data_IF_491429201504
#
_entry.id   IF_491429201504
#
_cell.length_a   1.000
_cell.length_b   1.000
_cell.length_c   1.000
_cell.angle_alpha   90.00
_cell.angle_beta   90.00
_cell.angle_gamma   90.00
#
_symmetry.space_group_name_H-M   'P 1'
#
loop_
_entity.id
_entity.type
_entity.pdbx_description
1 polymer ?
#
# COMPACT_ATOMS: atom_id res chain seq x y z
N UNK A 1 46.53 40.64 33.96
CA UNK A 1 45.34 40.40 32.71
C UNK A 1 45.69 39.22 32.07
N UNK A 2 44.64 38.10 32.58
CA UNK A 2 44.75 37.00 31.97
C UNK A 2 43.64 36.70 30.34
N UNK A 3 44.26 36.54 29.53
CA UNK A 3 43.37 35.98 28.53
C UNK A 3 42.46 35.22 28.51
N UNK A 4 41.43 35.04 27.97
CA UNK A 4 40.75 33.51 27.73
C UNK A 4 41.50 32.81 26.76
N UNK A 5 40.81 31.18 27.22
CA UNK A 5 41.45 30.33 25.97
C UNK A 5 40.62 30.46 24.98
N UNK A 6 40.95 30.44 23.42
CA UNK A 6 40.41 30.40 22.32
C UNK A 6 39.50 28.79 22.61
N UNK A 7 38.29 28.88 22.31
CA UNK A 7 37.53 27.61 21.98
C UNK A 7 37.73 27.01 20.34
N UNK A 8 38.10 25.67 20.83
CA UNK A 8 38.48 25.07 18.79
C UNK A 8 36.83 24.62 19.18
N UNK A 9 35.92 24.95 18.00
CA UNK A 9 34.54 24.82 17.79
C UNK A 9 35.32 23.60 16.60
N UNK A 10 35.09 22.19 17.26
CA UNK A 10 35.01 20.93 16.13
C UNK A 10 33.80 20.90 15.99
N UNK A 11 34.11 21.38 14.34
CA UNK A 11 32.71 21.24 13.59
C UNK A 11 33.02 19.24 13.04
N UNK A 12 31.98 18.38 13.29
CA UNK A 12 32.02 17.43 13.79
C UNK A 12 31.29 17.12 12.00
N UNK A 13 32.00 16.54 11.00
CA UNK A 13 30.82 16.58 9.72
C UNK A 13 29.74 15.77 10.17
N UNK A 14 28.77 16.10 9.90
CA UNK A 14 27.45 15.13 10.17
C UNK A 14 27.87 14.44 8.72
N UNK A 15 27.86 12.72 9.08
CA UNK A 15 28.02 11.81 8.13
C UNK A 15 26.65 11.61 8.22
N UNK A 16 26.16 12.29 6.69
CA UNK A 16 25.05 11.37 6.34
C UNK A 16 25.01 9.96 6.35
N UNK A 17 23.93 9.52 7.59
CA UNK A 17 23.70 8.06 7.21
C UNK A 17 23.34 7.65 6.00
N UNK A 18 23.95 7.30 4.51
CA UNK A 18 23.30 6.82 3.70
C UNK A 18 23.21 5.85 4.19
N UNK A 19 22.56 5.04 4.70
CA UNK A 19 21.91 3.34 4.71
C UNK A 19 22.42 2.74 3.55
N UNK A 20 23.67 1.82 4.13
CA UNK A 20 24.32 1.00 3.61
C UNK A 20 23.02 0.01 3.01
N UNK A 21 22.52 0.22 2.33
CA UNK A 21 21.28 -0.71 1.63
C UNK A 21 21.49 -2.39 1.40
N UNK A 22 20.84 -3.17 2.20
CA UNK A 22 20.61 -4.48 2.04
C UNK A 22 20.92 -4.79 0.58
N UNK A 23 21.91 -5.55 -0.01
CA UNK A 23 21.84 -5.99 -1.32
C UNK A 23 21.27 -6.97 -1.22
N UNK A 24 20.65 -7.44 -1.91
CA UNK A 24 19.73 -8.65 -2.31
C UNK A 24 21.02 -9.93 -2.96
N UNK A 25 20.26 -10.83 -2.41
CA UNK A 25 21.74 -12.17 -2.89
C UNK A 25 21.19 -12.23 -4.22
N UNK A 26 22.94 -12.47 -4.97
CA UNK A 26 23.14 -12.90 -6.13
C UNK A 26 21.84 -14.02 -6.51
N UNK A 27 21.67 -14.97 -5.77
CA UNK A 27 21.07 -16.07 -5.74
C UNK A 27 20.33 -16.47 -4.01
N UNK A 28 19.38 -17.17 -4.32
CA UNK A 28 18.42 -16.98 -3.90
C UNK A 28 17.79 -18.95 -4.02
N UNK A 29 17.98 -19.67 -2.96
CA UNK A 29 16.40 -21.12 -3.04
C UNK A 29 15.25 -20.97 -2.71
N UNK A 30 13.95 -20.78 -3.30
CA UNK A 30 13.00 -21.02 -3.29
C UNK A 30 12.95 -22.42 -2.14
N UNK A 31 12.17 -22.20 -1.06
CA UNK A 31 11.63 -23.16 -0.03
C UNK A 31 10.55 -23.13 0.62
N UNK A 32 9.18 -22.68 -0.66
CA UNK A 32 8.03 -22.95 -0.27
C UNK A 32 7.00 -23.60 -1.18
N UNK A 33 6.21 -24.42 -0.81
CA UNK A 33 5.07 -25.29 -1.31
C UNK A 33 6.55 -26.43 -2.01
N UNK A 34 6.07 -26.75 -3.70
CA UNK A 34 6.90 -27.42 -4.20
C UNK A 34 8.19 -27.23 -4.93
N UNK A 35 8.17 -25.60 -4.38
CA UNK A 35 9.15 -24.88 -5.08
C UNK A 35 10.71 -25.08 -4.55
N UNK A 36 11.82 -25.48 -4.96
CA UNK A 36 12.98 -25.74 -4.49
C UNK A 36 14.04 -25.44 -5.95
N UNK A 37 13.79 -24.49 -6.87
CA UNK A 37 14.74 -24.11 -7.33
C UNK A 37 15.42 -22.54 -7.06
N UNK A 38 16.86 -23.01 -7.70
CA UNK A 38 17.46 -22.10 -7.09
C UNK A 38 17.34 -20.86 -8.61
N UNK A 39 17.08 -19.83 -7.90
CA UNK A 39 17.14 -18.23 -8.77
C UNK A 39 17.81 -17.32 -8.66
N UNK A 40 18.56 -16.48 -9.82
CA UNK A 40 19.52 -15.61 -9.96
C UNK A 40 18.95 -14.67 -9.93
N UNK A 41 19.53 -13.32 -9.20
CA UNK A 41 19.21 -12.12 -9.39
C UNK A 41 19.54 -11.35 -10.57
N UNK A 42 18.88 -10.68 -11.32
CA UNK A 42 19.06 -10.64 -13.15
C UNK A 42 19.19 -8.68 -12.60
N UNK A 43 18.42 -7.70 -11.97
CA UNK A 43 18.34 -6.67 -11.46
C UNK A 43 17.82 -6.67 -10.29
N UNK A 44 18.60 -5.32 -9.50
CA UNK A 44 18.25 -4.57 -8.41
C UNK A 44 18.01 -2.85 -8.72
N UNK A 45 17.79 -2.26 -7.88
CA UNK A 45 17.57 -1.13 -7.80
C UNK A 45 17.41 -0.47 -6.13
N UNK A 46 16.73 0.22 -6.09
CA UNK A 46 16.17 0.75 -3.79
C UNK A 46 14.84 0.04 -3.88
N UNK A 47 14.09 -0.46 -5.13
CA UNK A 47 12.87 -0.76 -4.85
C UNK A 47 12.30 -2.22 -5.44
N UNK A 48 13.07 -2.67 -6.04
CA UNK A 48 12.64 -4.01 -6.41
C UNK A 48 14.13 -4.71 -6.93
N UNK A 49 13.87 -6.08 -6.58
CA UNK A 49 15.01 -6.97 -6.85
C UNK A 49 14.22 -8.47 -7.88
N UNK A 50 14.75 -7.90 -9.21
CA UNK A 50 14.22 -9.42 -10.00
C UNK A 50 15.65 -10.45 -10.17
N UNK A 51 14.64 -11.57 -9.89
CA UNK A 51 15.12 -12.47 -10.28
C UNK A 51 14.58 -13.75 -11.22
N UNK A 52 15.04 -14.70 -11.98
CA UNK A 52 15.20 -15.60 -12.94
C UNK A 52 15.31 -17.06 -12.21
N UNK A 53 14.77 -17.66 -12.53
CA UNK A 53 15.32 -19.57 -12.96
C UNK A 53 15.80 -19.52 -13.98
N UNK A 54 16.66 -20.14 -14.28
CA UNK A 54 17.71 -20.86 -15.61
C UNK A 54 16.53 -20.94 -17.15
N UNK A 55 15.45 -20.62 -16.60
CA UNK A 55 14.44 -21.54 -17.98
C UNK A 55 14.06 -19.97 -18.49
N UNK A 56 14.10 -18.89 -18.05
CA UNK A 56 13.77 -17.32 -18.18
C UNK A 56 14.75 -17.07 -19.13
N UNK A 57 14.31 -16.26 -20.43
CA UNK A 57 15.39 -15.63 -21.06
C UNK A 57 15.99 -14.33 -20.31
N UNK A 58 17.13 -14.38 -19.90
CA UNK A 58 17.82 -13.00 -19.30
C UNK A 58 17.92 -11.89 -20.23
N UNK A 59 17.47 -11.90 -21.29
CA UNK A 59 17.32 -10.32 -22.35
C UNK A 59 16.63 -9.51 -21.84
N UNK A 60 15.41 -10.20 -20.92
CA UNK A 60 13.79 -9.94 -20.68
C UNK A 60 14.46 -8.96 -19.66
N UNK A 61 13.99 -7.48 -19.73
CA UNK A 61 14.44 -6.57 -18.75
C UNK A 61 12.75 -5.25 -18.50
N UNK A 62 11.61 -5.54 -19.17
CA UNK A 62 10.89 -5.24 -18.80
C UNK A 62 10.33 -5.03 -17.37
N UNK A 63 10.41 -6.19 -16.78
CA UNK A 63 9.98 -6.40 -15.42
C UNK A 63 10.87 -5.42 -14.38
N UNK A 64 11.99 -5.00 -14.63
CA UNK A 64 13.14 -4.06 -13.92
C UNK A 64 12.48 -2.44 -13.72
N UNK A 65 11.67 -2.19 -14.86
CA UNK A 65 11.27 -0.66 -14.63
C UNK A 65 9.91 -0.79 -14.11
N UNK A 66 9.05 -1.66 -14.95
CA UNK A 66 7.21 -1.61 -14.54
C UNK A 66 7.29 -2.40 -13.19
N UNK A 67 7.87 -3.34 -12.49
CA UNK A 67 7.62 -3.88 -11.38
C UNK A 67 8.68 -2.33 -9.96
N UNK A 68 9.37 -1.83 -10.58
CA UNK A 68 9.69 -1.12 -9.80
C UNK A 68 9.17 -0.02 -9.60
N UNK A 69 8.28 0.63 -10.83
CA UNK A 69 7.34 1.86 -10.76
C UNK A 69 5.86 1.34 -9.95
N UNK A 70 5.22 -0.07 -9.86
CA UNK A 70 4.44 -0.77 -9.42
C UNK A 70 4.48 -0.39 -8.19
N UNK A 71 5.56 -0.82 -7.42
CA UNK A 71 6.03 -1.19 -5.82
C UNK A 71 6.12 0.47 -5.59
N UNK A 72 6.88 1.47 -6.33
CA UNK A 72 7.40 2.98 -5.78
C UNK A 72 5.54 3.25 -5.56
N UNK A 73 4.65 3.24 -6.77
CA UNK A 73 3.18 3.78 -6.58
C UNK A 73 2.69 2.81 -5.32
N UNK A 74 2.14 1.61 -4.87
CA UNK A 74 2.35 0.72 -4.17
C UNK A 74 2.00 1.50 -2.84
N UNK A 75 3.60 1.31 -2.29
CA UNK A 75 4.47 2.27 -1.62
C UNK A 75 3.86 3.95 -0.86
N UNK A 76 3.90 4.79 -1.77
CA UNK A 76 3.01 6.30 -1.92
C UNK A 76 1.66 6.04 -1.42
N UNK A 77 1.03 5.25 -2.24
CA UNK A 77 -0.56 5.40 -1.68
C UNK A 77 -0.73 4.26 -0.42
N UNK A 78 -0.48 3.02 -0.32
CA UNK A 78 -0.41 2.41 1.03
C UNK A 78 0.22 2.44 2.16
N UNK A 79 1.25 3.16 1.60
CA UNK A 79 2.38 3.84 3.35
C UNK A 79 3.31 2.06 3.03
N UNK A 80 4.03 1.99 4.35
CA UNK A 80 4.63 1.18 4.37
C UNK A 80 4.82 -0.58 4.38
N UNK A 81 5.51 -1.78 3.62
CA UNK A 81 5.64 -3.16 3.75
C UNK A 81 6.83 -3.58 4.59
N UNK A 82 7.32 -3.25 5.85
CA UNK A 82 8.20 -3.89 6.84
C UNK A 82 9.29 -3.15 6.15
N UNK A 83 10.67 -3.43 6.87
CA UNK A 83 11.57 -2.47 6.75
C UNK A 83 12.50 -2.53 5.59
N UNK A 84 12.34 -3.99 5.04
CA UNK A 84 12.88 -3.77 3.66
C UNK A 84 12.32 -2.90 2.61
N UNK A 85 12.78 -1.82 1.54
CA UNK A 85 12.14 -1.32 0.82
C UNK A 85 11.88 -1.51 -0.47
N UNK A 86 12.49 -3.06 -0.75
CA UNK A 86 12.47 -3.90 -1.74
C UNK A 86 11.44 -4.64 -2.28
N UNK A 87 10.54 -4.79 -3.26
CA UNK A 87 9.48 -6.35 -3.77
C UNK A 87 11.08 -7.47 -4.30
N UNK A 88 10.72 -8.33 -4.02
CA UNK A 88 11.57 -9.74 -4.57
C UNK A 88 10.95 -10.04 -5.88
N UNK A 89 10.50 -9.93 -7.22
CA UNK A 89 10.20 -10.53 -7.89
C UNK A 89 11.21 -11.40 -8.85
N UNK A 90 10.13 -12.98 -8.67
CA UNK A 90 10.78 -14.50 -9.11
C UNK A 90 9.93 -14.54 -10.27
N UNK A 91 10.61 -14.99 -11.62
CA UNK A 91 10.07 -15.21 -12.70
C UNK A 91 10.37 -17.28 -13.22
N UNK A 92 9.80 -17.46 -14.06
CA UNK A 92 9.22 -18.82 -14.16
C UNK A 92 8.90 -18.95 -15.41
N UNK A 93 9.73 -19.86 -16.13
CA UNK A 93 9.16 -19.75 -17.43
C UNK A 93 9.64 -21.25 -18.23
N UNK A 94 8.12 -22.59 -18.68
CA UNK A 94 7.74 -23.18 -18.77
C UNK A 94 7.20 -23.76 -17.44
N UNK A 95 6.79 -23.52 -16.45
CA UNK A 95 6.62 -24.28 -15.35
C UNK A 95 5.83 -23.50 -14.23
N UNK A 96 5.23 -23.56 -12.92
CA UNK A 96 4.80 -23.13 -12.39
C UNK A 96 3.79 -21.92 -12.36
N UNK A 97 2.86 -22.51 -13.21
CA UNK A 97 1.70 -21.49 -14.21
C UNK A 97 0.98 -21.02 -12.97
N UNK A 98 1.21 -19.63 -13.15
CA UNK A 98 0.15 -18.76 -11.92
C UNK A 98 1.01 -17.70 -10.90
N UNK A 99 0.56 -16.89 -10.05
CA UNK A 99 1.51 -16.39 -9.06
C UNK A 99 1.28 -16.99 -8.10
N UNK A 100 1.95 -16.73 -6.62
CA UNK A 100 2.41 -16.58 -4.81
C UNK A 100 2.85 -15.65 -4.75
N UNK A 101 2.40 -15.14 -3.95
CA UNK A 101 2.67 -13.76 -3.18
C UNK A 101 3.23 -13.85 -1.55
N UNK A 102 3.38 -13.07 -1.37
CA UNK A 102 4.18 -13.76 0.11
C UNK A 102 4.56 -12.43 0.70
N UNK A 103 4.86 -11.70 1.94
CA UNK A 103 4.66 -10.81 2.43
C UNK A 103 5.72 -10.69 3.48
N UNK A 104 6.25 -9.94 4.10
CA UNK A 104 7.37 -9.20 4.85
C UNK A 104 6.76 -10.30 6.47
N UNK A 105 5.74 -11.27 6.90
CA UNK A 105 5.45 -11.14 7.83
C UNK A 105 5.68 -13.09 7.41
N UNK A 106 5.98 -13.48 6.43
CA UNK A 106 6.33 -14.94 6.38
C UNK A 106 7.72 -14.82 6.20
N UNK A 107 8.07 -16.55 7.78
CA UNK A 107 9.64 -16.66 7.18
C UNK A 107 9.28 -17.16 6.22
N UNK A 108 8.95 -18.37 5.87
CA UNK A 108 8.85 -19.40 4.54
C UNK A 108 9.15 -18.30 3.58
N UNK A 109 9.21 -17.11 3.21
CA UNK A 109 10.08 -16.01 2.10
C UNK A 109 10.89 -15.68 2.64
N UNK A 110 11.36 -15.92 3.48
CA UNK A 110 12.40 -15.33 4.40
C UNK A 110 12.40 -13.63 5.14
N UNK A 111 11.05 -13.30 5.38
CA UNK A 111 10.33 -12.58 5.76
C UNK A 111 10.65 -11.23 4.27
N UNK A 112 10.40 -11.17 3.52
CA UNK A 112 10.30 -10.44 2.17
C UNK A 112 9.23 -10.37 1.78
N UNK A 113 8.79 -9.14 0.73
CA UNK A 113 7.57 -9.00 0.35
C UNK A 113 8.29 -9.67 -1.20
N UNK A 114 7.74 -10.96 -1.67
CA UNK A 114 7.46 -11.13 -2.66
C UNK A 114 6.28 -11.83 -3.71
N UNK A 115 6.82 -11.25 -4.94
CA UNK A 115 5.65 -11.96 -6.18
C UNK A 115 6.53 -12.84 -6.64
N UNK A 116 6.25 -14.20 -6.84
CA UNK A 116 6.50 -15.39 -7.24
C UNK A 116 5.61 -16.05 -8.73
N UNK A 117 5.94 -15.38 -10.29
CA UNK A 117 5.12 -15.91 -11.38
C UNK A 117 5.88 -16.73 -11.80
N UNK A 118 4.61 -17.87 -12.29
CA UNK A 118 5.40 -18.37 -13.59
C UNK A 118 4.28 -18.61 -14.81
N UNK A 119 4.65 -19.06 -16.02
CA UNK A 119 4.03 -19.41 -16.76
C UNK A 119 4.59 -20.97 -17.66
N UNK A 120 2.97 -21.56 -18.10
CA UNK A 120 3.66 -22.77 -18.77
C UNK A 120 4.40 -22.93 -19.84
N UNK A 121 4.47 -21.52 -21.08
CA UNK A 121 5.12 -21.46 -21.87
C UNK A 121 6.67 -21.16 -21.95
N UNK A 122 7.38 -22.30 -22.77
CA UNK A 122 8.96 -21.77 -22.60
C UNK A 122 9.76 -20.94 -22.75
N UNK A 123 8.71 -20.04 -23.71
CA UNK A 123 9.21 -18.49 -23.94
C UNK A 123 8.24 -17.21 -23.40
N UNK A 124 7.87 -17.74 -22.23
CA UNK A 124 7.21 -16.66 -21.53
C UNK A 124 7.71 -15.05 -21.22
N UNK A 125 7.01 -14.43 -20.64
CA UNK A 125 7.46 -12.99 -20.40
C UNK A 125 8.26 -12.36 -22.14
N UNK A 126 8.45 -12.92 -22.82
CA UNK A 126 8.96 -12.18 -24.16
C UNK A 126 8.18 -10.80 -24.41
N UNK A 127 6.99 -10.73 -24.07
CA UNK A 127 6.31 -9.67 -24.69
C UNK A 127 6.08 -8.26 -24.17
N UNK A 128 6.05 -7.99 -22.58
CA UNK A 128 5.86 -7.30 -21.48
C UNK A 128 4.81 -6.68 -21.54
N UNK A 129 3.58 -7.38 -21.94
CA UNK A 129 2.34 -6.44 -22.08
C UNK A 129 1.54 -7.47 -21.77
N UNK A 130 -0.22 -7.01 -21.61
CA UNK A 130 -1.15 -8.06 -21.46
C UNK A 130 -1.21 -8.77 -19.99
N UNK A 131 -1.18 -10.16 -19.94
CA UNK A 131 -1.27 -10.97 -18.91
C UNK A 131 0.39 -10.94 -18.36
N UNK A 132 1.26 -10.95 -19.15
CA UNK A 132 2.79 -10.40 -18.48
C UNK A 132 2.76 -9.68 -17.56
N UNK A 133 2.02 -8.32 -17.43
CA UNK A 133 1.87 -7.13 -16.77
C UNK A 133 0.59 -7.25 -15.69
N UNK A 134 -0.61 -7.65 -16.20
CA UNK A 134 -1.36 -8.15 -15.32
C UNK A 134 -1.41 -8.88 -13.96
N UNK A 135 -0.85 -10.22 -14.33
CA UNK A 135 -0.22 -11.45 -13.22
C UNK A 135 1.05 -10.09 -12.19
N UNK A 136 1.90 -9.93 -12.60
CA UNK A 136 2.78 -9.32 -11.63
C UNK A 136 1.90 -8.40 -10.79
N UNK A 137 1.22 -7.92 -11.26
CA UNK A 137 0.44 -6.57 -10.94
C UNK A 137 -0.46 -7.04 -9.63
N UNK A 138 -0.98 -7.98 -10.20
CA UNK A 138 -2.24 -8.80 -9.32
C UNK A 138 -1.34 -9.51 -8.12
N UNK A 139 -0.38 -10.21 -8.31
CA UNK A 139 0.62 -10.38 -7.19
C UNK A 139 0.95 -9.05 -6.39
N UNK A 140 1.25 -8.28 -6.83
CA UNK A 140 2.06 -7.34 -5.74
C UNK A 140 0.15 -6.09 -5.11
N UNK A 141 -1.23 -6.69 -5.50
CA UNK A 141 -2.41 -6.36 -4.84
C UNK A 141 -1.67 -7.65 -3.82
N UNK A 142 -2.53 -8.76 -3.36
CA UNK A 142 -1.95 -9.60 -3.13
C UNK A 142 -1.23 -8.95 -1.72
N UNK A 143 0.08 -8.35 -1.69
CA UNK A 143 1.07 -8.38 -0.87
C UNK A 143 0.14 -7.33 0.00
N UNK A 144 -0.92 -6.01 -1.26
CA UNK A 144 -1.52 -4.45 -0.16
C UNK A 144 -2.59 -5.31 0.64
N UNK A 145 -3.49 -6.69 0.03
CA UNK A 145 -4.33 -7.05 0.67
C UNK A 145 -4.12 -7.83 2.08
N UNK A 146 -2.51 -8.40 2.22
CA UNK A 146 -2.28 -9.05 3.30
C UNK A 146 -0.95 -7.99 4.34
N UNK A 147 -0.90 -7.20 3.79
CA UNK A 147 0.02 -6.41 4.72
C UNK A 147 0.15 -4.96 4.83
N UNK A 148 -1.22 -4.44 4.31
CA UNK A 148 -1.17 -3.20 4.36
C UNK A 148 -1.17 -2.28 6.35
N UNK A 149 -0.54 -1.46 6.25
CA UNK A 149 -0.66 -1.10 8.27
C UNK A 149 -0.50 -1.62 8.96
N UNK A 150 0.59 -2.58 8.18
CA UNK A 150 1.28 -3.87 9.89
C UNK A 150 0.59 -4.30 10.13
N UNK A 151 -0.58 -4.99 9.51
CA UNK A 151 -1.13 -6.07 9.99
C UNK A 151 -1.30 -6.93 9.03
N UNK A 152 -1.10 -8.10 9.48
CA UNK A 152 -1.28 -9.60 8.33
C UNK A 152 -2.43 -9.79 8.27
N UNK A 153 -2.80 -10.78 7.25
CA UNK A 153 -4.16 -11.47 6.83
C UNK A 153 -5.41 -10.65 6.41
N UNK A 154 -6.19 -11.18 5.57
CA UNK A 154 -6.90 -10.25 4.79
C UNK A 154 -8.69 -10.70 5.60
N UNK A 155 -8.92 -9.58 6.45
CA UNK A 155 -10.43 -10.05 6.98
C UNK A 155 -11.50 -10.27 5.59
N UNK A 156 -11.20 -9.68 4.79
CA UNK A 156 -12.00 -9.75 3.89
C UNK A 156 -12.56 -11.41 2.80
N UNK A 157 -11.00 -11.89 2.67
CA UNK A 157 -10.53 -13.10 1.83
C UNK A 157 -11.64 -13.84 2.02
N UNK A 158 -12.34 -14.44 2.68
CA UNK A 158 -13.59 -15.22 2.64
C UNK A 158 -14.97 -14.76 1.72
N UNK A 159 -15.02 -13.36 1.72
CA UNK A 159 -16.10 -12.85 1.26
C UNK A 159 -16.24 -12.45 -0.30
N UNK A 160 -14.82 -11.65 -0.29
CA UNK A 160 -14.14 -11.73 -1.93
C UNK A 160 -13.26 -12.60 -3.18
N UNK A 161 -13.23 -13.61 -2.11
CA UNK A 161 -12.15 -15.06 -2.75
C UNK A 161 -10.93 -14.16 -2.80
N UNK A 162 -10.42 -15.20 -3.60
CA UNK A 162 -8.80 -15.13 -4.67
C UNK A 162 -9.64 -13.85 -5.46
N UNK A 163 -8.67 -12.41 -4.94
CA UNK A 163 -8.32 -11.88 -6.46
C UNK A 163 -9.24 -10.72 -6.73
N UNK A 164 -10.91 -10.57 -6.31
CA UNK A 164 -11.53 -9.66 -6.56
C UNK A 164 -11.16 -8.31 -6.21
N UNK A 165 -10.57 -8.01 -5.08
CA UNK A 165 -9.78 -6.64 -5.01
C UNK A 165 -9.10 -6.15 -6.09
N UNK A 166 -8.10 -7.33 -6.26
CA UNK A 166 -6.93 -7.31 -7.33
C UNK A 166 -7.48 -6.50 -8.65
N UNK A 167 -8.40 -7.25 -8.59
CA UNK A 167 -9.31 -6.56 -10.16
C UNK A 167 -9.19 -4.90 -10.44
N UNK A 168 -9.86 -4.45 -9.11
CA UNK A 168 -9.44 -2.58 -8.87
C UNK A 168 -8.10 -2.14 -8.69
N UNK A 169 -7.21 -2.86 -8.18
CA UNK A 169 -6.12 -2.63 -7.94
C UNK A 169 -4.94 -2.52 -9.28
N UNK A 170 -5.26 -3.36 -10.13
CA UNK A 170 -4.44 -3.33 -11.45
C UNK A 170 -4.81 -2.03 -12.02
N UNK A 171 -6.45 -1.81 -12.35
CA UNK A 171 -6.87 -0.94 -12.84
C UNK A 171 -6.48 0.72 -12.27
N UNK A 172 -6.27 0.78 -11.37
CA UNK A 172 -5.65 1.99 -10.52
C UNK A 172 -4.18 2.57 -10.34
N UNK A 173 -3.54 1.28 -10.15
CA UNK A 173 -2.01 0.72 -11.05
C UNK A 173 -1.60 1.55 -12.67
N UNK A 174 -2.47 0.68 -13.82
CA UNK A 174 -2.45 1.09 -14.73
C UNK A 174 -2.91 2.62 -15.02
N UNK A 175 -3.98 3.41 -14.49
CA UNK A 175 -4.10 4.78 -14.59
C UNK A 175 -2.77 5.68 -13.72
N UNK A 176 -2.06 5.23 -12.76
CA UNK A 176 -1.59 5.95 -11.99
C UNK A 176 -0.08 6.01 -12.63
N UNK A 177 -0.14 4.85 -13.26
CA UNK A 177 1.49 5.11 -14.59
C UNK A 177 1.02 5.93 -15.56
N UNK A 178 0.35 6.12 -16.37
CA UNK A 178 -0.25 6.49 -17.35
C UNK A 178 -0.68 5.71 -18.76
N UNK A 179 -0.88 4.65 -17.76
CA UNK A 179 -0.75 2.86 -19.05
C UNK A 179 -2.05 3.26 -19.47
N UNK A 180 -2.43 4.13 -20.42
CA UNK A 180 -4.11 4.23 -20.74
C UNK A 180 -4.76 3.17 -21.13
N UNK A 181 -3.71 2.70 -22.21
CA UNK A 181 -4.30 1.31 -22.97
C UNK A 181 -4.41 -0.03 -22.04
N UNK A 182 -3.34 0.12 -21.49
CA UNK A 182 -3.71 -1.33 -20.48
C UNK A 182 -5.02 -1.16 -19.32
N UNK A 183 -5.12 0.09 -18.91
CA UNK A 183 -6.14 0.19 -18.35
C UNK A 183 -7.37 0.24 -18.99
N UNK A 184 -7.89 0.70 -20.17
CA UNK A 184 -8.98 0.25 -21.04
C UNK A 184 -9.03 -0.89 -21.71
N UNK A 185 -8.13 -1.40 -21.93
CA UNK A 185 -8.14 -3.31 -22.13
C UNK A 185 -8.77 -3.91 -20.48
N UNK A 186 -8.23 -3.44 -19.54
CA UNK A 186 -8.43 -4.42 -18.08
C UNK A 186 -9.83 -4.27 -17.98
N UNK A 187 -9.84 -2.57 -18.12
CA UNK A 187 -11.64 -1.97 -17.59
C UNK A 187 -12.44 -2.83 -18.59
N UNK A 188 -12.19 -2.87 -20.09
CA UNK A 188 -13.26 -3.97 -20.77
C UNK A 188 -13.74 -5.19 -20.32
N UNK A 189 -12.26 -5.76 -19.98
CA UNK A 189 -12.03 -7.19 -19.01
C UNK A 189 -13.36 -7.22 -18.01
N UNK A 190 -12.90 -6.34 -17.43
CA UNK A 190 -13.56 -6.52 -15.89
C UNK A 190 -14.86 -6.08 -16.02
N UNK A 191 -15.09 -5.20 -16.32
CA UNK A 191 -16.56 -5.34 -16.67
C UNK A 191 -17.78 -6.03 -17.03
N UNK A 192 -16.93 -7.20 -17.83
CA UNK A 192 -17.33 -8.54 -18.17
C UNK A 192 -16.98 -9.69 -17.86
N UNK A 193 -16.39 -9.56 -16.45
CA UNK A 193 -15.98 -10.68 -15.26
C UNK A 193 -17.01 -11.07 -14.82
N UNK A 194 -17.89 -12.59 -14.56
CA UNK A 194 -18.82 -12.83 -13.92
C UNK A 194 -18.38 -13.72 -12.86
N UNK A 195 -18.99 -13.44 -11.88
CA UNK A 195 -18.79 -14.87 -10.42
C UNK A 195 -20.04 -15.07 -10.11
N UNK A 196 -19.57 -16.24 -9.41
CA UNK A 196 -21.69 -16.90 -8.86
C UNK A 196 -21.27 -16.76 -7.33
N UNK A 197 -20.87 -16.12 -6.43
CA UNK A 197 -20.75 -15.93 -5.39
C UNK A 197 -20.57 -13.80 -5.33
N UNK A 198 -20.85 -13.23 -4.30
CA UNK A 198 -22.00 -14.30 -3.24
C UNK A 198 -23.23 -14.78 -3.70
N UNK A 199 -23.93 -14.53 -4.96
CA UNK A 199 -24.72 -15.14 -6.14
C UNK A 199 -24.50 -15.18 -7.50
N UNK A 200 -24.82 -16.17 -7.96
CA UNK A 200 -25.09 -16.36 -9.68
C UNK A 200 -24.75 -14.42 -10.22
N UNK A 201 -24.07 -14.95 -10.79
CA UNK A 201 -24.15 -13.30 -11.53
C UNK A 201 -23.08 -12.22 -11.34
N UNK A 202 -22.59 -12.27 -10.43
CA UNK A 202 -22.11 -11.13 -9.53
C UNK A 202 -20.91 -10.64 -10.21
N UNK A 203 -20.84 -9.20 -10.94
CA UNK A 203 -19.84 -8.61 -11.24
C UNK A 203 -18.99 -7.42 -10.25
N UNK A 204 -17.88 -8.38 -9.65
CA UNK A 204 -17.28 -7.50 -8.54
C UNK A 204 -16.19 -6.28 -8.84
N UNK A 205 -16.19 -6.00 -10.05
CA UNK A 205 -15.59 -4.95 -10.62
C UNK A 205 -16.45 -4.36 -10.44
N UNK A 206 -17.72 -4.16 -11.83
CA UNK A 206 -18.62 -3.49 -12.84
C UNK A 206 -19.45 -2.75 -11.45
N UNK A 207 -19.85 -3.54 -10.20
CA UNK A 207 -20.93 -3.21 -9.61
C UNK A 207 -20.50 -3.14 -7.94
N UNK A 208 -19.91 -3.25 -7.81
CA UNK A 208 -18.92 -3.00 -6.43
C UNK A 208 -17.97 -2.10 -6.60
N UNK A 209 -16.71 -2.55 -6.78
CA UNK A 209 -15.49 -1.39 -6.72
C UNK A 209 -15.01 -0.46 -8.16
N UNK A 210 -15.38 -0.55 -8.95
CA UNK A 210 -15.53 0.54 -9.87
C UNK A 210 -16.61 1.78 -9.66
N UNK A 211 -17.52 1.39 -9.45
CA UNK A 211 -18.21 2.36 -8.73
C UNK A 211 -18.42 3.32 -7.40
N UNK A 212 -17.37 2.21 -6.51
CA UNK A 212 -16.99 3.20 -4.87
C UNK A 212 -15.39 3.75 -5.49
N UNK A 213 -14.42 3.34 -6.51
CA UNK A 213 -13.03 3.86 -6.92
C UNK A 213 -13.36 4.92 -7.88
N UNK A 214 -14.74 5.09 -8.50
CA UNK A 214 -15.03 6.18 -9.45
C UNK A 214 -15.48 7.25 -8.40
N UNK A 215 -16.45 7.46 -8.16
CA UNK A 215 -17.01 8.15 -7.14
C UNK A 215 -16.56 8.61 -5.67
N UNK A 216 -15.41 8.24 -4.80
CA UNK A 216 -15.25 8.11 -3.53
C UNK A 216 -14.01 7.89 -3.58
N UNK A 217 -13.24 8.85 -4.83
CA UNK A 217 -11.75 9.67 -4.92
C UNK A 217 -10.53 8.18 -4.75
N UNK A 218 -10.84 7.59 -6.03
CA UNK A 218 -9.72 6.48 -6.87
C UNK A 218 -9.53 5.78 -5.81
N UNK A 219 -8.01 5.88 -5.59
CA UNK A 219 -7.10 4.96 -4.61
C UNK A 219 -7.04 5.09 -3.32
N UNK A 220 -8.11 6.53 -2.77
CA UNK A 220 -7.64 7.14 -2.10
C UNK A 220 -8.58 5.90 -1.15
N UNK A 221 -9.99 5.83 -1.89
CA UNK A 221 -10.76 5.29 -0.70
C UNK A 221 -10.59 3.44 -1.27
N UNK A 222 -9.71 2.69 -1.89
CA UNK A 222 -9.15 1.74 -1.51
C UNK A 222 -8.55 1.53 -0.33
N UNK A 223 -7.48 3.07 -0.12
CA UNK A 223 -6.79 2.78 1.50
C UNK A 223 -7.02 3.16 2.41
N UNK A 224 -8.22 3.63 2.32
CA UNK A 224 -8.77 4.31 3.54
C UNK A 224 -9.65 2.79 4.04
N UNK A 225 -10.01 1.83 3.30
CA UNK A 225 -10.60 0.39 4.04
C UNK A 225 -9.69 0.27 4.41
N UNK A 226 -8.49 -0.30 4.34
CA UNK A 226 -7.25 -0.88 5.19
C UNK A 226 -7.20 -0.19 6.01
N UNK A 227 -6.70 1.49 6.01
CA UNK A 227 -6.78 2.59 7.23
C UNK A 227 -7.72 1.87 8.27
N UNK A 228 -9.14 1.81 8.26
CA UNK A 228 -10.39 1.28 8.98
C UNK A 228 -10.06 0.09 9.71
N UNK A 229 -9.88 -0.73 8.78
CA UNK A 229 -9.33 -2.07 9.25
C UNK A 229 -8.35 -2.01 10.39
N UNK A 230 -7.20 -1.56 10.23
CA UNK A 230 -6.38 -1.28 11.04
C UNK A 230 -6.58 -0.41 11.66
N UNK A 231 -7.21 0.40 11.79
CA UNK A 231 -7.61 1.19 13.27
C UNK A 231 -8.43 0.39 14.07
N UNK A 232 -10.05 -0.44 13.40
CA UNK A 232 -11.05 -1.11 14.22
C UNK A 232 -11.12 -2.45 14.49
N UNK A 233 -10.99 -3.06 13.57
CA UNK A 233 -10.75 -4.50 13.41
C UNK A 233 -9.69 -5.35 15.07
N UNK A 234 -10.45 -5.67 15.35
CA UNK A 234 -9.39 -6.44 16.58
C UNK A 234 -8.38 -7.13 15.53
N UNK A 235 -7.46 -7.26 16.63
CA UNK A 235 -6.23 -7.74 15.87
C UNK A 235 -5.16 -9.16 17.27
N UNK A 236 -4.54 -10.14 16.70
CA UNK A 236 -3.71 -10.78 17.74
C UNK A 236 -2.58 -10.98 17.18
N UNK A 237 -1.48 -10.28 18.02
CA UNK A 237 -0.61 -10.06 17.68
C UNK A 237 -0.47 -9.02 16.41
N UNK A 238 0.37 -9.62 15.18
CA UNK A 238 0.15 -9.15 14.25
C UNK A 238 -0.98 -9.12 13.14
N UNK A 239 -1.56 -10.18 13.34
CA UNK A 239 -2.75 -10.53 12.51
C UNK A 239 -3.97 -10.20 12.76
N UNK A 240 -4.73 -9.71 11.94
CA UNK A 240 -6.31 -9.75 12.30
C UNK A 240 -7.24 -10.85 13.06
N UNK A 241 -7.65 -10.56 14.45
CA UNK A 241 -8.12 -11.66 14.93
C UNK A 241 -9.39 -12.39 14.28
N UNK A 242 -9.87 -12.03 13.23
CA UNK A 242 -11.13 -12.87 12.33
C UNK A 242 -11.59 -12.07 11.21
N UNK A 243 -11.99 -12.81 10.55
CA UNK A 243 -12.71 -12.49 9.25
C UNK A 243 -13.78 -11.92 9.55
N UNK A 244 -13.84 -10.54 8.04
CA UNK A 244 -15.56 -9.95 8.80
C UNK A 244 -16.73 -10.78 8.06
N UNK A 245 -17.75 -10.57 8.13
CA UNK A 245 -18.98 -10.61 8.28
C UNK A 245 -19.51 -10.37 6.94
N UNK A 246 -20.43 -10.15 5.92
CA UNK A 246 -20.73 -9.19 4.70
C UNK A 246 -21.48 -7.88 5.83
N UNK A 247 -21.78 -7.46 6.47
CA UNK A 247 -22.51 -6.82 7.54
C UNK A 247 -21.19 -5.76 7.43
N UNK A 248 -20.41 -6.27 8.40
CA UNK A 248 -18.88 -5.60 8.73
C UNK A 248 -18.15 -4.99 7.34
N UNK A 249 -18.20 -5.90 6.07
CA UNK A 249 -17.68 -5.53 5.04
C UNK A 249 -18.59 -4.10 4.43
N UNK A 250 -19.46 -4.17 4.30
CA UNK A 250 -20.47 -3.28 3.85
C UNK A 250 -20.02 -1.99 5.01
N UNK A 251 -20.32 -1.94 5.76
CA UNK A 251 -20.24 -1.21 6.80
C UNK A 251 -18.58 -0.25 6.96
N UNK A 252 -17.56 -0.59 6.82
CA UNK A 252 -16.27 -0.62 6.13
C UNK A 252 -15.86 0.10 5.35
N UNK A 253 -16.66 -0.45 4.14
CA UNK A 253 -16.37 0.22 2.43
C UNK A 253 -17.44 1.36 2.87
N UNK A 254 -18.01 1.65 3.18
CA UNK A 254 -19.48 2.50 3.64
C UNK A 254 -18.23 3.94 4.35
N UNK A 255 -17.74 3.50 5.40
CA UNK A 255 -16.70 4.18 5.99
C UNK A 255 -15.52 4.51 5.31
N UNK A 256 -15.04 3.70 4.50
CA UNK A 256 -13.96 4.40 3.63
C UNK A 256 -14.34 5.09 2.34
N UNK A 257 -15.61 4.85 2.15
CA UNK A 257 -16.18 6.07 0.86
C UNK A 257 -16.78 7.05 1.83
N UNK A 258 -17.01 7.51 2.65
CA UNK A 258 -17.75 8.66 3.45
C UNK A 258 -18.86 8.21 3.03
N UNK A 259 -19.71 7.20 2.48
CA UNK A 259 -21.44 7.04 2.45
C UNK A 259 -21.80 6.30 2.72
N UNK A 260 -22.95 5.81 3.11
CA UNK A 260 -23.64 4.54 3.03
C UNK A 260 -24.43 3.57 1.66
N UNK A 261 -22.78 2.55 1.74
CA UNK A 261 -22.95 2.01 0.65
C UNK A 261 -24.01 0.72 0.37
N UNK A 262 -25.17 0.41 1.52
CA UNK A 262 -25.94 -0.32 1.59
C UNK A 262 -26.94 -0.56 0.55
N UNK A 263 -27.40 0.30 -0.59
CA UNK A 263 -27.99 0.60 -1.78
C UNK A 263 -27.27 -0.10 -2.68
N UNK A 264 -25.88 0.47 -2.68
CA UNK A 264 -24.97 -0.05 -3.56
C UNK A 264 -25.08 -1.74 -4.02
N UNK A 265 -24.41 -2.38 -2.69
CA UNK A 265 -24.58 -3.78 -2.37
C UNK A 265 -25.78 -4.46 -2.42
N UNK A 266 -26.91 -4.25 -2.23
CA UNK A 266 -27.86 -3.99 -2.39
C UNK A 266 -28.08 -4.70 -3.96
N UNK A 267 -27.66 -3.75 -4.71
CA UNK A 267 -27.75 -3.99 -6.15
C UNK A 267 -26.94 -4.92 -6.80
N UNK A 268 -25.73 -4.82 -6.43
CA UNK A 268 -24.64 -5.66 -6.61
C UNK A 268 -24.72 -7.12 -6.32
N UNK A 269 -25.26 -7.44 -4.87
CA UNK A 269 -25.04 -8.58 -4.33
C UNK A 269 -26.20 -9.22 -3.61
N UNK A 270 -27.74 -8.51 -4.02
CA UNK A 270 -28.65 -8.96 -3.06
C UNK A 270 -28.72 -8.27 -1.60
N UNK A 271 -29.63 -8.32 -0.73
CA UNK A 271 -29.09 -8.13 0.66
C UNK A 271 -30.47 -8.58 1.16
N UNK A 272 -29.87 -10.12 2.07
CA UNK A 272 -30.40 -11.18 2.94
C UNK A 272 -30.80 -10.55 4.54
N UNK A 273 -31.94 -11.00 5.15
CA UNK A 273 -31.90 -10.22 6.18
C UNK A 273 -30.78 -10.76 7.22
N UNK A 274 -30.28 -11.39 7.33
CA UNK A 274 -29.06 -11.82 8.17
C UNK A 274 -27.86 -10.23 7.90
N UNK A 275 -27.96 -10.04 6.55
CA UNK A 275 -26.75 -9.17 6.35
C UNK A 275 -27.36 -8.11 6.84
N UNK A 276 -28.51 -7.40 6.82
CA UNK A 276 -28.93 -6.19 7.87
C UNK A 276 -28.94 -6.15 9.38
N UNK A 277 -28.79 -7.76 9.53
CA UNK A 277 -28.54 -7.91 11.24
C UNK A 277 -27.24 -7.29 11.43
N UNK A 278 -26.58 -8.00 10.62
CA UNK A 278 -24.94 -8.18 10.57
C UNK A 278 -24.77 -6.40 10.29
N UNK A 279 -25.24 -5.75 9.64
CA UNK A 279 -24.38 -4.34 9.18
C UNK A 279 -25.01 -3.67 10.27
N UNK A 280 -26.29 -3.67 11.20
CA UNK A 280 -26.81 -2.92 12.27
C UNK A 280 -25.76 -2.82 13.91
N UNK A 281 -25.49 -4.82 13.48
CA UNK A 281 -24.57 -5.18 14.64
C UNK A 281 -23.20 -4.57 14.04
N UNK A 282 -22.90 -4.20 12.88
CA UNK A 282 -21.36 -3.69 12.44
C UNK A 282 -21.46 -1.82 12.99
N UNK A 283 -22.61 -1.34 12.84
CA UNK A 283 -22.89 -0.18 12.94
C UNK A 283 -22.53 0.46 14.64
N UNK A 284 -22.82 -0.63 15.61
CA UNK A 284 -22.87 -0.55 16.99
C UNK A 284 -21.20 -0.92 17.40
N UNK A 285 -20.89 -2.05 16.61
CA UNK A 285 -18.98 -2.30 17.08
C UNK A 285 -18.58 -1.48 17.15
N UNK A 286 -18.50 -0.61 15.55
CA UNK A 286 -17.34 0.16 15.32
C UNK A 286 -17.75 1.45 14.98
N UNK A 287 -18.40 2.24 16.08
CA UNK A 287 -19.25 3.85 15.40
C UNK A 287 -18.19 4.58 15.08
N UNK A 288 -17.48 4.65 13.61
CA UNK A 288 -16.90 5.63 12.95
C UNK A 288 -18.63 6.10 11.79
N UNK A 289 -18.46 7.11 11.55
CA UNK A 289 -19.12 7.75 10.61
C UNK A 289 -18.81 7.82 9.31
N UNK A 290 -19.67 7.86 8.41
CA UNK A 290 -19.80 8.12 7.28
C UNK A 290 -19.55 9.61 6.84
N UNK A 291 -18.87 10.02 7.21
CA UNK A 291 -18.26 11.22 6.71
C UNK A 291 -17.27 11.60 5.58
N UNK A 292 -17.52 12.31 4.81
CA UNK A 292 -16.72 12.47 3.51
C UNK A 292 -15.50 13.00 4.08
N UNK A 293 -13.97 12.06 3.69
CA UNK A 293 -12.77 13.14 4.45
C UNK A 293 -12.83 14.07 3.65
N UNK A 294 -12.19 15.21 4.21
CA UNK A 294 -11.70 16.22 3.66
C UNK A 294 -10.76 16.13 2.41
N UNK A 295 -10.93 17.55 2.13
CA UNK A 295 -9.48 17.50 0.50
C UNK A 295 -8.09 16.96 1.01
N UNK A 296 -7.63 15.89 0.53
CA UNK A 296 -6.13 15.47 0.39
C UNK A 296 -5.78 16.51 0.43
N UNK A 297 -4.41 17.05 1.31
CA UNK A 297 -3.62 18.60 1.75
C UNK A 297 -2.35 18.01 2.29
N UNK A 298 -2.56 17.23 2.45
CA UNK A 298 -0.63 17.12 2.50
C UNK A 298 -0.20 15.88 2.75
N UNK A 299 1.29 15.51 1.86
CA UNK A 299 1.47 14.13 1.46
C UNK A 299 2.89 14.25 2.19
N UNK A 300 3.12 13.23 3.42
CA UNK A 300 4.35 12.98 4.27
C UNK A 300 5.05 11.97 3.45
N UNK A 301 6.36 12.09 3.73
CA UNK A 301 7.55 11.01 3.03
C UNK A 301 8.36 10.38 4.33
N UNK A 302 8.96 9.47 3.73
CA UNK A 302 10.31 8.99 4.79
C UNK A 302 11.35 9.56 4.42
N UNK A 303 11.97 9.41 3.28
CA UNK A 303 13.00 10.15 2.70
C UNK A 303 13.20 11.68 2.22
N UNK A 304 14.46 12.33 2.27
CA UNK A 304 14.41 13.26 1.90
C UNK A 304 14.43 13.07 0.13
N UNK A 305 13.54 14.31 -0.70
CA UNK A 305 13.45 14.78 -1.95
C UNK A 305 12.02 13.54 -2.37
N UNK A 306 11.20 13.33 -1.20
CA UNK A 306 9.95 13.01 -1.48
C UNK A 306 10.16 11.18 -2.00
N UNK A 307 11.18 10.72 -1.37
CA UNK A 307 11.72 9.34 -1.22
C UNK A 307 10.72 8.46 -0.54
N UNK A 308 11.22 7.24 -0.53
CA UNK A 308 10.75 5.92 0.27
C UNK A 308 9.38 5.97 -0.18
N UNK A 309 8.68 5.53 0.79
CA UNK A 309 7.05 5.39 1.52
C UNK A 309 6.46 7.04 1.13
N UNK A 310 5.38 7.42 1.36
CA UNK A 310 4.50 8.34 1.23
C UNK A 310 3.17 7.95 1.54
N UNK A 311 2.68 8.54 2.26
CA UNK A 311 1.34 8.97 2.67
C UNK A 311 0.60 10.33 2.71
N UNK A 312 -0.80 10.67 1.61
CA UNK A 312 -1.69 11.13 1.53
C UNK A 312 -2.44 11.49 2.43
N UNK A 313 -2.45 12.45 3.63
CA UNK A 313 -3.64 12.91 4.43
C UNK A 313 -4.50 13.85 3.96
N UNK A 314 -5.74 13.59 4.41
CA UNK A 314 -7.20 14.23 4.48
C UNK A 314 -6.80 16.08 5.56
N UNK A 315 -7.59 16.67 5.73
CA UNK A 315 -7.75 17.51 6.42
C UNK A 315 -8.61 16.50 8.10
N UNK A 316 -7.26 16.84 8.70
CA UNK A 316 -7.79 15.52 9.88
C UNK A 316 -6.77 16.06 11.07
N UNK A 317 -6.81 15.29 12.16
CA UNK A 317 -5.89 15.20 13.34
C UNK A 317 -5.26 13.87 13.18
N UNK A 318 -4.05 13.98 13.49
CA UNK A 318 -3.53 12.70 13.69
C UNK A 318 -2.76 12.39 14.75
N UNK A 319 -3.15 11.36 15.82
CA UNK A 319 -2.50 10.75 16.95
C UNK A 319 -1.10 9.88 16.23
N UNK A 320 -0.53 9.43 17.15
CA UNK A 320 0.44 8.09 16.10
C UNK A 320 -0.20 6.98 16.01
N UNK A 321 -1.14 6.38 16.61
CA UNK A 321 -1.77 5.24 16.49
C UNK A 321 -2.56 5.67 15.34
N UNK A 322 -3.43 6.86 14.84
CA UNK A 322 -3.86 7.43 13.77
C UNK A 322 -2.69 6.88 12.68
N UNK A 323 -1.76 7.67 12.37
CA UNK A 323 -0.77 7.40 11.53
C UNK A 323 -0.02 6.01 11.29
N UNK A 324 0.16 5.72 12.10
CA UNK A 324 0.27 4.05 12.26
C UNK A 324 -0.52 3.09 11.10
N UNK A 325 -2.13 3.36 11.76
CA UNK A 325 -3.30 2.68 11.20
C UNK A 325 -3.35 3.61 9.53
N UNK A 326 -2.89 4.92 9.18
CA UNK A 326 -2.42 5.36 7.77
C UNK A 326 -1.46 4.74 7.11
N UNK A 327 -0.36 4.05 7.62
CA UNK A 327 0.90 3.56 7.36
C UNK A 327 1.97 4.07 7.19
N UNK A 328 1.95 5.15 8.12
CA UNK A 328 3.26 6.27 8.57
C UNK A 328 4.36 5.24 10.09
N UNK A 329 5.28 5.50 10.08
CA UNK A 329 5.75 5.23 11.05
C UNK A 329 6.28 6.42 12.02
N UNK A 330 6.04 6.26 13.09
CA UNK A 330 6.97 7.14 14.11
C UNK A 330 8.57 7.48 13.63
N UNK A 331 8.75 8.51 14.04
CA UNK A 331 9.75 9.04 13.68
C UNK A 331 11.12 8.59 12.58
N UNK A 332 10.45 8.90 11.75
CA UNK A 332 10.32 8.12 9.98
C UNK A 332 9.99 9.33 9.01
N UNK A 333 9.80 10.39 9.04
CA UNK A 333 8.97 11.32 8.15
C UNK A 333 10.20 12.26 8.18
N UNK A 334 10.97 12.48 6.83
CA UNK A 334 11.69 13.54 6.29
C UNK A 334 11.77 14.61 5.46
N UNK A 335 10.29 14.41 4.75
CA UNK A 335 10.17 15.37 3.64
C UNK A 335 8.53 15.28 3.27
N UNK A 336 8.09 16.64 2.90
CA UNK A 336 6.35 16.75 2.77
C UNK A 336 6.53 17.34 1.58
N UNK A 337 4.96 17.43 1.22
CA UNK A 337 4.60 18.17 0.40
C UNK A 337 3.12 18.75 1.36
N UNK A 338 2.61 20.18 0.75
CA UNK A 338 1.87 20.71 1.52
C UNK A 338 0.70 21.59 0.00
N UNK A 339 -0.59 20.98 -0.23
CA UNK A 339 -1.19 21.65 -1.06
C UNK A 339 -1.41 22.82 -0.79
N UNK A 340 -1.49 24.02 -1.73
CA UNK A 340 -2.03 25.58 -1.37
C UNK A 340 -3.18 25.67 -0.38
N UNK A 341 -3.33 26.36 0.10
CA UNK A 341 -4.26 26.86 1.11
C UNK A 341 -4.41 26.05 2.46
N UNK A 342 -3.53 25.37 2.30
CA UNK A 342 -3.51 24.59 3.79
C UNK A 342 -2.26 24.53 4.48
N UNK A 343 -2.17 24.06 5.66
CA UNK A 343 -0.87 23.88 6.69
C UNK A 343 -0.95 22.91 7.10
N UNK A 344 0.21 22.16 7.27
CA UNK A 344 0.55 21.62 8.59
C UNK A 344 1.18 21.63 10.03
N UNK A 345 0.93 21.18 11.01
CA UNK A 345 1.24 21.67 11.79
C UNK A 345 1.84 19.95 12.74
N UNK A 346 3.44 19.82 12.64
CA UNK A 346 3.87 18.78 13.17
C UNK A 346 4.34 18.80 14.89
N UNK A 347 4.10 17.75 15.10
CA UNK A 347 4.32 17.31 17.01
C UNK A 347 5.55 16.53 17.22
N UNK A 348 6.60 16.61 17.88
CA UNK A 348 7.99 15.90 18.54
C UNK A 348 7.07 14.46 19.39
N UNK A 349 6.15 15.19 20.26
CA UNK A 349 5.44 13.46 20.71
C UNK A 349 3.95 13.67 20.28
N UNK A 350 3.51 12.19 20.72
CA UNK A 350 2.61 11.82 20.47
C UNK A 350 1.03 12.68 21.14
N UNK A 351 -0.37 12.94 20.66
CA UNK A 351 -1.20 13.46 21.71
C UNK A 351 -1.00 15.27 21.28
N UNK A 352 -0.16 14.84 20.15
CA UNK A 352 -0.20 17.12 19.51
C UNK A 352 0.69 18.28 20.71
N UNK A 353 1.91 17.03 20.95
CA UNK A 353 2.92 17.51 22.41
C UNK A 353 4.01 17.58 21.90
N UNK A 354 4.84 18.44 22.95
CA UNK A 354 6.14 18.39 22.31
C UNK A 354 6.54 19.44 21.54
N UNK A 355 7.85 20.02 21.45
CA UNK A 355 7.82 20.88 19.88
C UNK A 355 7.29 20.68 19.22
N UNK A 356 7.17 21.71 18.43
CA UNK A 356 6.08 21.89 17.16
C UNK A 356 6.89 22.46 15.86
N UNK A 357 6.47 22.41 14.89
CA UNK A 357 6.76 22.93 13.43
C UNK A 357 5.77 22.72 12.47
N UNK A 358 5.38 24.54 12.02
CA UNK A 358 4.22 24.79 11.21
C UNK A 358 4.89 24.37 9.47
N UNK A 359 4.46 23.87 8.54
CA UNK A 359 4.86 24.01 6.92
C UNK A 359 3.26 24.22 6.75
N UNK A 360 3.41 25.62 4.97
CA UNK A 360 2.39 25.90 4.39
C UNK A 360 3.01 25.72 2.96
N UNK A 361 3.97 24.81 2.58
CA UNK A 361 4.52 24.61 0.87
C UNK A 361 5.73 23.13 1.38
N UNK A 362 5.21 23.20 0.42
CA UNK A 362 6.55 21.56 -0.04
C UNK A 362 7.53 22.01 1.16
N UNK A 363 8.36 21.32 1.12
CA UNK A 363 9.71 20.55 1.76
C UNK A 363 10.52 19.59 1.40
N UNK A 364 11.48 19.82 0.99
CA UNK A 364 12.37 18.50 0.34
C UNK A 364 13.04 17.78 1.17
N UNK A 365 13.17 18.89 2.57
CA UNK A 365 13.94 17.87 3.43
C UNK A 365 13.75 18.47 4.94
N UNK A 366 13.24 17.97 6.21
CA UNK A 366 13.33 18.08 7.26
C UNK A 366 14.23 18.40 8.48
N UNK A 367 15.62 18.21 8.00
CA UNK A 367 16.83 18.03 8.00
C UNK A 367 17.40 18.97 8.95
N UNK A 368 17.18 20.23 7.50
CA UNK A 368 17.56 21.64 7.66
C UNK A 368 16.54 23.03 8.95
N UNK A 369 15.17 21.65 9.03
CA UNK A 369 14.64 22.42 10.28
C UNK A 369 14.82 21.72 11.53
N UNK A 370 16.03 20.60 11.55
CA UNK A 370 16.38 19.78 12.68
C UNK A 370 15.06 18.89 13.10
N UNK A 371 14.21 18.59 12.31
CA UNK A 371 13.15 17.50 12.38
C UNK A 371 13.16 16.60 11.56
N UNK A 372 14.08 16.07 11.57
CA UNK A 372 14.15 14.89 10.38
C UNK A 372 13.96 14.06 11.34
N UNK A 373 13.19 13.12 11.24
CA UNK A 373 12.30 11.80 12.03
C UNK A 373 12.07 12.31 13.44
N UNK A 374 11.47 12.79 13.46
CA UNK A 374 11.18 13.31 14.73
C UNK A 374 9.34 13.33 15.26
N UNK A 375 8.64 13.43 14.09
CA UNK A 375 6.97 13.76 14.04
C UNK A 375 6.51 12.25 14.49
N UNK A 376 6.01 12.82 15.51
CA UNK A 376 4.88 11.38 16.08
C UNK A 376 3.36 11.63 16.00
N UNK A 377 3.09 12.98 16.13
CA UNK A 377 1.68 13.43 15.28
C UNK A 377 1.82 14.33 14.53
N UNK A 378 0.39 15.13 13.92
CA UNK A 378 0.05 16.35 13.02
C UNK A 378 -1.25 16.54 13.14
N UNK A 379 -1.20 17.99 12.92
CA UNK A 379 -2.22 18.18 12.18
C UNK A 379 -2.64 19.21 10.85
N UNK A 380 -3.58 18.57 10.18
CA UNK A 380 -3.86 18.97 9.12
C UNK A 380 -4.76 19.76 8.56
N UNK A 381 -4.61 21.49 8.15
CA UNK A 381 -5.89 22.38 8.49
C UNK A 381 -6.08 23.29 7.20
N UNK A 382 -7.05 24.11 7.25
CA UNK A 382 -6.73 24.45 6.24
C UNK A 382 -5.87 26.34 6.44
N UNK A 383 -4.86 26.74 5.54
CA UNK A 383 -4.70 27.95 6.23
C UNK A 383 -5.26 28.87 5.87
N UNK A 384 -5.77 30.30 7.26
CA UNK A 384 -6.42 30.89 7.52
C UNK A 384 -7.55 30.83 7.88
N UNK A 385 -7.56 30.50 9.34
CA UNK A 385 -8.80 29.59 10.41
C UNK A 385 -8.20 30.17 11.20
#
# INVERSE_FOLDING_TARGET
>A
MKFPPASLCFVLPMLSATSVQAQAPETWTEHWFEHNQTVSRVYQDNDVAVYFDSAVNRSITWPNTYLGDVWRYTKRTYGHFGTDSQLYAIFHAGKYSGGHPSTYFDASHDRRNVIDVGSSSPTAWTAGTGNDLDIVTHEVAHIVELASKGVHDSPAFGLWRDSKWAEIFNYDVYLALGRTSDANRWYNLMVNTTDSFPRANTHWFRDWFYPIYKNHGGSSVLNRYFVLLAQYLPKNGSNYARSLNWGEFIHFWSGAAGVNLKTLATSAFGWPAEWEAQFTQAQRDFPFTYTPPGPTAVTVFQDQNYGGYGMALPVGRYTLSALHAWGVRNDDITSLKVASGYKVTLYEHDNFSGASLTKTADDASLVDDSWNDKMSSLIVSASGM
#
